data_IF_187752130827
#
_entry.id   IF_187752130827
#
_cell.length_a   1.000
_cell.length_b   1.000
_cell.length_c   1.000
_cell.angle_alpha   90.00
_cell.angle_beta   90.00
_cell.angle_gamma   90.00
#
_symmetry.space_group_name_H-M   'P 1'
#
loop_
_entity.id
_entity.type
_entity.pdbx_description
1 polymer ?
#
# COMPACT_ATOMS: atom_id res chain seq x y z
N UNK A 1 40.11 -3.09 -11.67
CA UNK A 1 38.78 -2.59 -12.09
C UNK A 1 38.51 -2.11 -14.08
N UNK A 2 38.54 -3.12 -14.54
CA UNK A 2 38.52 -3.26 -15.70
C UNK A 2 37.26 -4.11 -16.43
N UNK A 3 36.14 -4.41 -15.54
CA UNK A 3 34.96 -4.30 -15.86
C UNK A 3 34.27 -4.10 -16.83
N UNK A 4 33.59 -4.55 -17.95
CA UNK A 4 32.51 -3.53 -19.11
C UNK A 4 31.77 -2.48 -18.23
N UNK A 5 31.09 -1.68 -18.55
CA UNK A 5 30.12 -0.85 -18.43
C UNK A 5 29.02 -1.49 -18.44
N UNK A 6 27.75 -1.61 -17.78
CA UNK A 6 26.64 -2.42 -18.04
C UNK A 6 25.68 -1.76 -18.83
N UNK A 7 25.34 -2.22 -20.02
CA UNK A 7 24.56 -2.04 -20.60
C UNK A 7 22.69 -2.84 -20.68
N UNK A 8 22.29 -2.28 -21.45
CA UNK A 8 20.81 -2.44 -20.71
C UNK A 8 20.48 -3.67 -21.88
N UNK A 9 19.59 -4.94 -20.83
CA UNK A 9 19.60 -6.15 -21.19
C UNK A 9 18.00 -6.83 -21.86
N UNK A 10 17.35 -5.06 -21.97
CA UNK A 10 16.06 -5.56 -22.22
C UNK A 10 14.95 -5.70 -21.66
N UNK A 11 15.00 -6.01 -20.29
CA UNK A 11 14.34 -6.88 -18.98
C UNK A 11 13.53 -5.72 -18.76
N UNK A 12 13.29 -4.66 -19.43
CA UNK A 12 12.13 -3.92 -19.41
C UNK A 12 10.44 -4.24 -19.33
N UNK A 13 10.06 -3.90 -17.46
CA UNK A 13 8.79 -4.60 -18.03
C UNK A 13 7.51 -3.82 -17.34
N UNK A 14 7.05 -2.84 -18.50
CA UNK A 14 6.20 -1.50 -18.60
C UNK A 14 4.74 -2.15 -17.27
N UNK A 15 4.44 -3.49 -17.42
CA UNK A 15 3.25 -3.70 -16.44
C UNK A 15 4.04 -3.77 -15.12
N UNK A 16 4.82 -4.26 -15.17
CA UNK A 16 5.34 -4.72 -13.39
C UNK A 16 5.93 -3.28 -12.92
N UNK A 17 6.22 -2.56 -13.86
CA UNK A 17 6.07 -1.23 -13.45
C UNK A 17 5.40 -0.03 -13.02
N UNK A 18 3.74 -0.81 -13.67
CA UNK A 18 2.85 0.58 -12.86
C UNK A 18 2.28 -0.47 -11.65
N UNK A 19 2.31 -2.06 -11.88
CA UNK A 19 2.02 -2.25 -10.57
C UNK A 19 2.67 -2.01 -9.49
N UNK A 20 4.55 -2.08 -9.03
CA UNK A 20 4.85 -1.24 -8.19
C UNK A 20 4.59 0.33 -8.28
N UNK A 21 3.88 1.34 -9.24
CA UNK A 21 3.86 2.20 -8.63
C UNK A 21 2.74 2.60 -7.80
N UNK A 22 1.82 1.19 -8.22
CA UNK A 22 0.15 1.06 -7.52
C UNK A 22 0.66 0.95 -6.13
N UNK A 23 1.31 -0.06 -5.75
CA UNK A 23 1.85 -0.49 -4.25
C UNK A 23 2.66 0.58 -3.75
N UNK A 24 3.91 1.36 -4.48
CA UNK A 24 3.90 2.48 -4.02
C UNK A 24 3.37 3.66 -3.47
N UNK A 25 2.41 3.92 -4.30
CA UNK A 25 1.34 4.95 -3.84
C UNK A 25 0.35 4.77 -3.08
N UNK A 26 0.09 3.72 -2.82
CA UNK A 26 -0.60 2.94 -1.29
C UNK A 26 0.21 2.93 0.06
N UNK A 27 1.25 2.67 -0.16
CA UNK A 27 2.28 2.60 1.09
C UNK A 27 2.68 3.41 1.60
N UNK A 28 2.44 4.25 0.36
CA UNK A 28 3.00 5.90 0.65
C UNK A 28 2.36 6.68 1.39
N UNK A 29 0.75 6.34 1.10
CA UNK A 29 -0.35 7.15 1.64
C UNK A 29 -0.93 6.45 3.22
N UNK A 30 -0.65 5.13 3.22
CA UNK A 30 -0.59 4.80 4.46
C UNK A 30 0.42 5.53 5.24
N UNK A 31 1.53 5.65 5.39
CA UNK A 31 2.40 6.30 5.77
C UNK A 31 2.31 8.13 6.19
N UNK A 32 2.09 8.60 5.06
CA UNK A 32 1.01 9.54 5.48
C UNK A 32 0.07 9.79 6.39
N UNK A 33 -1.03 9.06 6.55
CA UNK A 33 -1.61 8.93 7.43
C UNK A 33 -1.07 8.88 8.86
N UNK A 34 -0.17 8.38 9.11
CA UNK A 34 0.46 7.63 10.05
C UNK A 34 0.88 9.50 10.42
N UNK A 35 2.07 9.70 9.79
CA UNK A 35 2.49 10.79 9.91
C UNK A 35 1.68 11.87 10.44
N UNK A 36 0.35 12.08 9.52
CA UNK A 36 -0.34 13.33 10.07
C UNK A 36 -1.12 12.70 11.38
N UNK A 37 -1.10 11.36 11.74
CA UNK A 37 -1.79 11.93 13.07
C UNK A 37 -0.73 11.17 13.98
N UNK A 38 0.89 11.66 14.45
CA UNK A 38 1.49 11.24 14.89
C UNK A 38 2.16 10.02 15.42
N UNK A 39 1.20 8.89 15.12
CA UNK A 39 1.56 7.50 14.93
C UNK A 39 3.02 6.82 14.47
N UNK A 40 3.48 6.71 16.16
CA UNK A 40 5.45 6.04 15.88
C UNK A 40 5.11 5.06 14.62
N UNK A 41 6.43 5.23 13.79
CA UNK A 41 6.61 3.65 12.79
C UNK A 41 6.73 2.95 13.06
N UNK A 42 6.95 2.27 14.33
CA UNK A 42 6.96 0.79 15.11
C UNK A 42 5.86 0.86 15.06
N UNK A 43 5.12 1.25 15.81
CA UNK A 43 3.55 1.03 15.95
C UNK A 43 2.88 0.29 15.37
N UNK A 44 2.09 -0.82 15.33
CA UNK A 44 1.60 -1.33 13.92
C UNK A 44 -0.28 -1.54 14.13
N UNK A 45 -0.33 -1.44 13.10
CA UNK A 45 -1.92 -0.97 13.07
C UNK A 45 -2.71 -1.65 12.00
N UNK A 46 -4.10 -2.27 12.24
CA UNK A 46 -4.81 -2.51 11.07
C UNK A 46 -4.83 -1.60 9.81
N UNK A 47 -4.77 -2.07 8.55
CA UNK A 47 -5.08 -1.76 7.30
C UNK A 47 -6.24 -1.81 6.36
N UNK A 48 -7.08 -1.03 6.37
CA UNK A 48 -8.41 -1.15 5.15
C UNK A 48 -8.00 -0.95 3.93
N UNK A 49 -8.27 -1.36 3.09
CA UNK A 49 -8.25 -0.94 1.77
C UNK A 49 -9.49 -1.64 1.02
N UNK A 50 -10.56 -0.38 0.46
CA UNK A 50 -11.83 -0.57 -0.05
C UNK A 50 -11.34 -0.30 -1.82
N UNK A 51 -11.83 -1.40 -2.19
CA UNK A 51 -11.16 -1.80 -4.12
C UNK A 51 -12.11 -1.73 -4.59
N UNK A 52 -12.64 -1.49 -5.36
CA UNK A 52 -13.49 -1.72 -6.43
C UNK A 52 -13.09 -2.10 -7.57
N UNK A 53 -11.93 -1.92 -8.22
CA UNK A 53 -11.61 -2.20 -9.66
C UNK A 53 -10.55 -3.42 -9.07
N UNK A 54 -10.80 -4.86 -9.81
CA UNK A 54 -10.42 -6.37 -10.04
C UNK A 54 -9.12 -6.20 -10.02
N UNK A 55 -8.90 -5.92 -11.11
CA UNK A 55 -7.23 -5.52 -11.05
C UNK A 55 -6.27 -5.07 -10.18
N UNK A 56 -6.52 -3.82 -9.87
CA UNK A 56 -5.89 -3.20 -8.85
C UNK A 56 -6.16 -4.02 -7.58
N UNK A 57 -7.11 -4.72 -6.93
CA UNK A 57 -7.43 -5.69 -5.96
C UNK A 57 -6.59 -7.07 -5.85
N UNK A 58 -6.42 -7.26 -7.27
CA UNK A 58 -5.37 -8.58 -7.45
C UNK A 58 -3.97 -7.91 -7.35
N UNK A 59 -3.55 -7.50 -8.07
CA UNK A 59 -2.25 -6.48 -7.63
C UNK A 59 -1.95 -5.92 -6.08
N UNK A 60 -2.72 -5.91 -5.10
CA UNK A 60 -2.78 -5.63 -4.12
C UNK A 60 -2.81 -6.96 -3.35
N UNK A 61 -3.91 -7.92 -3.54
CA UNK A 61 -4.02 -9.09 -2.73
C UNK A 61 -2.30 -9.88 -2.86
N UNK A 62 -1.92 -10.05 -4.19
CA UNK A 62 -0.54 -10.33 -4.52
C UNK A 62 1.06 -10.00 -3.99
N UNK A 63 0.08 -8.79 -3.57
CA UNK A 63 1.97 -8.20 -3.06
C UNK A 63 1.52 -7.19 -1.47
N UNK A 64 0.51 -8.58 -0.63
CA UNK A 64 0.04 -8.05 0.43
C UNK A 64 1.49 -8.26 1.67
N UNK A 65 2.23 -8.86 1.58
CA UNK A 65 3.46 -9.02 2.40
C UNK A 65 4.32 -7.42 2.50
N UNK A 66 4.02 -6.94 1.32
CA UNK A 66 4.97 -5.56 1.07
C UNK A 66 3.85 -4.30 1.45
N UNK A 67 2.85 -4.64 1.23
CA UNK A 67 2.17 -3.59 2.27
C UNK A 67 2.02 -3.86 3.15
N UNK A 68 2.03 -4.81 3.88
CA UNK A 68 2.03 -4.59 5.57
C UNK A 68 3.18 -4.84 5.95
N UNK A 69 4.63 -5.06 5.63
CA UNK A 69 6.03 -4.49 5.91
C UNK A 69 6.29 -3.24 6.17
N UNK A 70 6.00 -3.03 4.58
CA UNK A 70 6.33 -1.66 4.51
C UNK A 70 5.47 -0.34 5.28
N UNK A 71 4.42 -0.72 5.35
CA UNK A 71 3.14 0.09 5.96
C UNK A 71 2.92 -0.22 7.58
N UNK A 72 3.75 -0.81 7.92
CA UNK A 72 3.32 -1.20 9.50
C UNK A 72 2.18 -1.73 9.90
N UNK A 73 1.76 -2.55 8.88
CA UNK A 73 0.79 -3.30 9.13
C UNK A 73 0.68 -4.50 9.88
N UNK A 74 -0.49 -4.89 11.05
CA UNK A 74 -0.91 -6.12 11.86
C UNK A 74 -1.88 -7.33 10.72
N UNK A 75 -2.50 -6.34 10.02
CA UNK A 75 -3.21 -7.28 9.43
C UNK A 75 -4.13 -6.36 8.23
N UNK A 76 -4.08 -7.09 6.79
CA UNK A 76 -4.52 -6.25 5.57
C UNK A 76 -5.93 -6.48 5.35
N UNK A 77 -7.03 -5.70 4.83
CA UNK A 77 -8.02 -6.09 4.65
C UNK A 77 -8.42 -5.36 3.27
N UNK A 78 -9.12 -6.50 2.26
CA UNK A 78 -9.42 -5.73 0.82
C UNK A 78 -10.49 -6.61 1.00
N UNK A 79 -11.19 -5.35 0.35
CA UNK A 79 -12.76 -5.65 -0.32
C UNK A 79 -13.27 -3.74 -0.73
N UNK A 80 -14.18 -4.82 -1.86
CA UNK A 80 -15.25 -3.61 -2.19
C UNK A 80 -16.41 -3.00 -1.50
N UNK A 81 -16.64 -4.32 0.19
CA UNK A 81 -17.71 -3.52 0.94
C UNK A 81 -17.15 -3.46 2.25
N UNK A 82 -16.05 -2.51 2.37
CA UNK A 82 -15.17 -1.70 3.19
C UNK A 82 -16.13 -0.97 3.79
N UNK A 83 -17.04 -0.55 4.91
CA UNK A 83 -17.46 0.36 5.61
C UNK A 83 -16.33 1.23 6.35
N UNK A 84 -15.90 2.93 6.18
CA UNK A 84 -14.96 3.39 6.33
C UNK A 84 -15.44 3.16 8.73
N UNK A 85 -14.81 2.90 9.10
CA UNK A 85 -14.70 2.87 10.81
C UNK A 85 -14.70 4.22 11.19
N UNK A 86 -15.68 4.74 11.99
CA UNK A 86 -15.99 5.80 12.78
C UNK A 86 -15.08 6.92 13.00
N UNK A 87 -13.72 5.92 13.78
CA UNK A 87 -12.33 6.75 13.72
C UNK A 87 -11.48 5.72 13.39
N UNK A 88 -10.93 6.50 12.47
CA UNK A 88 -9.93 6.13 11.38
C UNK A 88 -9.14 6.95 10.24
N UNK A 89 -7.83 7.22 10.31
CA UNK A 89 -7.60 8.00 9.35
C UNK A 89 -7.66 7.31 8.01
N UNK A 90 -7.90 8.22 6.61
CA UNK A 90 -8.33 8.17 6.10
C UNK A 90 -7.23 9.02 4.96
N UNK A 91 -7.13 8.06 3.72
CA UNK A 91 -6.93 8.81 2.23
C UNK A 91 -7.46 7.85 1.04
N UNK A 92 -7.25 8.46 0.06
CA UNK A 92 -7.77 8.08 -1.01
C UNK A 92 -6.40 7.98 -1.97
N UNK A 93 -5.96 7.37 -3.09
CA UNK A 93 -5.59 6.86 -4.19
C UNK A 93 -5.85 6.14 -5.35
N UNK A 94 -6.00 7.00 -6.27
CA UNK A 94 -6.95 6.35 -7.17
C UNK A 94 -8.39 6.51 -6.94
N UNK A 95 -8.79 5.18 -7.67
CA UNK A 95 -9.98 4.74 -6.49
C UNK A 95 -10.21 3.82 -5.55
N UNK A 96 -8.63 3.77 -4.78
CA UNK A 96 -8.88 3.32 -3.65
C UNK A 96 -9.29 4.01 -2.48
N UNK A 97 -10.00 3.66 -1.33
CA UNK A 97 -10.03 4.11 -0.10
C UNK A 97 -9.42 3.64 1.35
N UNK A 98 -8.38 3.98 1.61
CA UNK A 98 -7.61 3.70 2.53
C UNK A 98 -8.02 4.16 3.95
N UNK A 99 -8.11 3.20 4.75
CA UNK A 99 -8.32 3.20 6.55
C UNK A 99 -7.54 2.54 7.57
N UNK A 100 -6.85 3.25 8.11
CA UNK A 100 -6.31 2.93 9.21
C UNK A 100 -7.41 3.51 10.38
N UNK A 101 -8.23 2.22 11.32
CA UNK A 101 -8.60 2.31 12.37
C UNK A 101 -7.66 2.74 13.89
N UNK A 102 -8.04 3.32 14.44
CA UNK A 102 -7.47 3.56 15.58
C UNK A 102 -8.16 2.67 17.00
N UNK A 103 -8.48 1.69 16.87
CA UNK A 103 -9.32 1.03 17.79
C UNK A 103 -8.36 0.45 18.70
N UNK A 104 -6.81 0.44 18.07
CA UNK A 104 -5.91 -0.62 18.98
C UNK A 104 -4.55 -0.13 19.24
N UNK A 105 -5.13 1.28 19.30
CA UNK A 105 -3.68 2.39 19.82
C UNK A 105 -4.15 3.03 21.37
#
# INVERSE_FOLDING_TARGET
>A
MISPWPESDGYEDKEAVKDMELIREVTGAIRNIRGEMNISPQEKSEILLKVKNSREREILEENTDYIMSLGSGTRLTISSQIKRPQLAGTAVVKEIEIYLPFKDL
#
